data_IF_944465388835
#
_entry.id   IF_944465388835
#
_cell.length_a   1.000
_cell.length_b   1.000
_cell.length_c   1.000
_cell.angle_alpha   90.00
_cell.angle_beta   90.00
_cell.angle_gamma   90.00
#
_symmetry.space_group_name_H-M   'P 1'
#
loop_
_entity.id
_entity.type
_entity.pdbx_description
1 polymer ?
#
# COMPACT_ATOMS: atom_id res chain seq x y z
N UNK A 1 4.41 4.07 -23.74
CA UNK A 1 3.87 4.78 -23.11
C UNK A 1 3.99 5.27 -21.55
N UNK A 2 4.86 6.03 -20.58
CA UNK A 2 5.12 6.00 -19.17
C UNK A 2 4.30 5.66 -18.61
N UNK A 3 4.51 4.57 -17.60
CA UNK A 3 3.48 4.55 -16.28
C UNK A 3 3.73 6.02 -15.34
N UNK A 4 3.43 7.25 -15.81
CA UNK A 4 3.23 8.42 -14.84
C UNK A 4 3.03 7.21 -13.57
N UNK A 5 4.20 7.07 -12.16
CA UNK A 5 3.97 6.72 -11.14
C UNK A 5 3.16 7.75 -10.03
N UNK A 6 2.43 8.72 -10.86
CA UNK A 6 1.64 9.99 -9.99
C UNK A 6 0.43 10.12 -10.29
N UNK A 7 -0.08 9.13 -9.98
CA UNK A 7 -1.38 9.64 -10.00
C UNK A 7 -1.54 8.52 -8.24
N UNK A 8 -1.73 9.36 -7.31
CA UNK A 8 -2.51 9.05 -6.32
C UNK A 8 -3.82 7.86 -6.32
N UNK A 9 -4.15 6.85 -5.39
CA UNK A 9 -5.50 5.98 -5.59
C UNK A 9 -6.31 7.50 -5.06
N UNK A 10 -6.11 7.92 -4.36
CA UNK A 10 -7.53 9.37 -4.04
C UNK A 10 -7.57 10.48 -5.61
N UNK A 11 -6.36 10.60 -6.42
CA UNK A 11 -6.18 11.51 -7.13
C UNK A 11 -6.96 10.99 -8.79
N UNK A 12 -7.05 9.49 -8.74
CA UNK A 12 -6.90 8.84 -9.86
C UNK A 12 -8.66 8.44 -9.61
N UNK A 13 -8.74 8.53 -8.72
CA UNK A 13 -10.45 7.73 -8.49
C UNK A 13 -11.37 9.14 -8.10
N UNK A 14 -11.93 9.63 -9.51
CA UNK A 14 -12.85 10.82 -9.51
C UNK A 14 -14.35 10.28 -9.67
N UNK A 15 -15.35 11.25 -8.56
CA UNK A 15 -16.98 11.09 -8.68
C UNK A 15 -17.54 10.99 -10.05
N UNK A 16 -18.61 10.54 -9.97
CA UNK A 16 -19.37 10.61 -11.87
C UNK A 16 -18.63 9.38 -12.80
N UNK A 17 -17.10 8.80 -12.44
CA UNK A 17 -16.90 7.92 -13.26
C UNK A 17 -17.10 5.88 -13.08
N UNK A 18 -16.70 5.73 -14.24
CA UNK A 18 -16.71 3.92 -13.78
C UNK A 18 -15.62 3.33 -13.18
N UNK A 19 -15.50 2.34 -12.83
CA UNK A 19 -14.48 1.84 -12.62
C UNK A 19 -14.70 0.01 -12.58
N UNK A 20 -13.49 -0.63 -12.98
CA UNK A 20 -13.57 -1.53 -12.14
C UNK A 20 -12.11 -2.11 -11.91
N UNK A 21 -12.20 -2.97 -10.58
CA UNK A 21 -11.31 -3.41 -9.90
C UNK A 21 -10.80 -4.90 -10.02
N UNK A 22 -9.87 -5.21 -9.86
CA UNK A 22 -8.80 -6.31 -10.39
C UNK A 22 -8.29 -6.82 -9.63
N UNK A 23 -8.23 -8.20 -9.20
CA UNK A 23 -7.05 -8.94 -8.10
C UNK A 23 -5.88 -8.83 -8.49
N UNK A 24 -4.42 -8.09 -8.14
CA UNK A 24 -3.48 -7.82 -8.14
C UNK A 24 -2.86 -8.75 -9.06
N UNK A 25 -2.90 -10.19 -7.86
CA UNK A 25 -2.15 -11.48 -8.13
C UNK A 25 -2.87 -12.27 -9.45
N UNK A 26 -3.87 -11.98 -10.06
CA UNK A 26 -4.39 -13.03 -10.79
C UNK A 26 -5.27 -12.16 -12.36
N UNK A 27 -5.44 -11.06 -11.67
CA UNK A 27 -6.04 -9.93 -12.42
C UNK A 27 -7.99 -10.31 -13.02
N UNK A 28 -8.01 -10.95 -12.02
CA UNK A 28 -9.67 -11.59 -12.07
C UNK A 28 -10.83 -10.19 -11.39
N UNK A 29 -11.68 -10.00 -12.45
CA UNK A 29 -12.45 -9.03 -11.98
C UNK A 29 -13.07 -8.94 -10.71
N UNK A 30 -13.14 -8.18 -9.34
CA UNK A 30 -13.77 -8.08 -8.15
C UNK A 30 -14.69 -7.20 -8.22
N UNK A 31 -14.78 -6.48 -8.70
CA UNK A 31 -15.91 -5.49 -8.86
C UNK A 31 -15.92 -4.60 -10.23
N UNK A 32 -17.09 -4.78 -10.78
CA UNK A 32 -17.19 -4.56 -12.48
C UNK A 32 -18.13 -3.48 -12.27
N UNK A 33 -17.56 -1.95 -13.49
CA UNK A 33 -18.30 -1.39 -13.58
C UNK A 33 -18.88 -0.17 -12.24
N UNK A 34 -18.43 0.23 -11.55
CA UNK A 34 -18.90 0.39 -10.24
C UNK A 34 -18.59 2.11 -10.64
N UNK A 35 -20.05 2.55 -10.42
CA UNK A 35 -19.78 3.98 -10.47
C UNK A 35 -19.85 5.00 -8.75
N UNK A 36 -19.23 5.89 -8.47
CA UNK A 36 -19.15 6.54 -7.28
C UNK A 36 -19.37 7.64 -7.28
N UNK A 37 -20.41 7.79 -6.60
CA UNK A 37 -21.10 9.85 -6.60
C UNK A 37 -20.57 9.99 -5.39
N UNK A 38 -19.85 9.30 -4.50
CA UNK A 38 -18.69 10.54 -3.53
C UNK A 38 -17.20 9.41 -3.58
N UNK A 39 -16.31 10.22 -3.74
CA UNK A 39 -15.13 9.80 -3.12
C UNK A 39 -14.43 10.19 -2.05
N UNK A 40 -14.74 9.80 -0.87
CA UNK A 40 -13.67 10.94 0.39
C UNK A 40 -12.91 10.00 1.22
N UNK A 41 -11.91 11.10 1.43
CA UNK A 41 -11.16 10.31 2.91
C UNK A 41 -11.19 10.40 3.78
N UNK A 42 -11.35 9.23 4.56
CA UNK A 42 -11.06 8.83 5.93
C UNK A 42 -10.31 10.09 6.70
N UNK A 43 -10.87 10.14 8.06
CA UNK A 43 -10.06 10.56 9.08
C UNK A 43 -8.89 9.70 8.94
N UNK A 44 -7.63 9.95 9.11
CA UNK A 44 -6.58 9.73 9.88
C UNK A 44 -7.01 8.36 11.06
N UNK A 45 -6.34 7.19 11.25
CA UNK A 45 -6.98 6.00 12.13
C UNK A 45 -6.31 6.82 13.78
N UNK A 46 -5.23 7.88 13.68
CA UNK A 46 -5.39 8.27 15.18
C UNK A 46 -5.87 10.18 15.10
N UNK A 47 -7.11 9.78 14.23
CA UNK A 47 -8.11 10.70 15.11
C UNK A 47 -9.10 10.59 16.53
N UNK A 48 -9.36 9.54 16.71
CA UNK A 48 -10.15 9.45 17.64
C UNK A 48 -9.26 9.62 19.27
N UNK A 49 -7.99 8.97 18.78
CA UNK A 49 -6.99 9.56 19.88
C UNK A 49 -6.61 11.41 20.01
N UNK A 50 -6.51 11.25 18.68
CA UNK A 50 -6.26 13.25 19.19
C UNK A 50 -7.51 13.96 19.15
N UNK A 51 -8.57 13.59 19.17
CA UNK A 51 -9.38 14.27 19.73
C UNK A 51 -9.86 13.74 20.96
N UNK A 52 -9.79 12.76 21.72
CA UNK A 52 -9.92 12.74 23.25
C UNK A 52 -9.00 13.28 23.82
N UNK A 53 -7.62 13.44 23.73
CA UNK A 53 -6.73 14.50 24.09
C UNK A 53 -6.88 15.83 24.41
N UNK A 54 -7.36 16.62 22.68
CA UNK A 54 -7.72 17.75 22.39
C UNK A 54 -8.84 18.51 22.34
N UNK A 55 -10.07 17.75 22.76
CA UNK A 55 -11.35 18.36 23.00
C UNK A 55 -11.99 18.62 24.21
N UNK A 56 -12.62 19.34 24.49
CA UNK A 56 -13.06 19.68 25.83
C UNK A 56 -14.05 19.25 26.07
N UNK A 57 -14.77 18.60 25.05
CA UNK A 57 -15.99 17.48 25.23
C UNK A 57 -15.90 16.23 24.84
N UNK A 58 -16.49 14.99 25.00
CA UNK A 58 -16.74 13.86 24.23
C UNK A 58 -16.45 14.11 23.00
N UNK A 59 -15.57 13.07 21.85
CA UNK A 59 -15.55 12.87 20.61
C UNK A 59 -16.92 13.00 20.25
N UNK A 60 -17.81 13.84 19.12
CA UNK A 60 -19.26 13.49 18.83
C UNK A 60 -19.31 12.65 17.92
N UNK A 61 -18.23 12.17 17.24
CA UNK A 61 -18.52 10.72 15.99
C UNK A 61 -18.34 9.68 17.25
N UNK A 62 -17.96 9.51 18.31
CA UNK A 62 -17.74 8.33 19.09
C UNK A 62 -18.67 6.93 18.47
N UNK A 63 -19.80 7.58 18.34
CA UNK A 63 -20.73 6.48 17.76
C UNK A 63 -21.19 6.10 16.31
N UNK A 64 -20.39 7.23 15.71
CA UNK A 64 -20.76 7.40 14.09
C UNK A 64 -19.63 6.37 13.42
N UNK A 65 -20.14 5.10 13.25
CA UNK A 65 -19.15 3.99 12.10
C UNK A 65 -19.54 5.10 10.83
N UNK A 66 -18.49 5.26 10.51
CA UNK A 66 -18.45 5.84 9.00
C UNK A 66 -18.37 4.61 7.74
N UNK A 67 -19.29 4.31 7.30
CA UNK A 67 -19.97 2.99 6.40
C UNK A 67 -20.76 3.90 4.88
N UNK A 68 -19.93 3.50 4.16
CA UNK A 68 -19.92 3.83 2.69
C UNK A 68 -21.20 3.54 2.17
N UNK A 69 -21.91 5.00 1.92
CA UNK A 69 -23.09 3.98 1.45
C UNK A 69 -22.93 3.33 0.17
N UNK A 70 -24.05 3.21 -1.00
CA UNK A 70 -23.93 1.94 -2.01
C UNK A 70 -23.09 2.88 -2.96
N UNK A 71 -23.03 3.94 -3.11
CA UNK A 71 -22.10 5.01 -4.45
C UNK A 71 -21.00 5.70 -3.65
N UNK A 72 -20.47 5.55 -2.47
CA UNK A 72 -20.08 5.84 -1.91
C UNK A 72 -18.32 5.18 -2.07
N UNK A 73 -16.99 5.82 -1.78
CA UNK A 73 -15.86 5.35 -1.75
C UNK A 73 -15.48 5.67 -0.47
N UNK A 74 -14.55 5.04 0.21
CA UNK A 74 -14.64 6.29 1.19
C UNK A 74 -12.65 5.43 1.40
N UNK A 75 -11.48 6.48 1.08
CA UNK A 75 -10.38 6.10 1.15
C UNK A 75 -9.65 6.16 2.87
N UNK A 76 -8.78 5.12 2.75
CA UNK A 76 -7.99 5.11 4.24
C UNK A 76 -6.58 5.31 3.18
N UNK A 77 -5.60 5.41 4.36
CA UNK A 77 -4.10 5.60 4.36
C UNK A 77 -3.69 4.14 3.50
N UNK A 78 -4.07 2.74 3.60
CA UNK A 78 -4.04 1.74 2.56
C UNK A 78 -4.99 0.78 2.41
N UNK A 79 -6.15 1.37 2.69
CA UNK A 79 -7.23 0.24 2.16
C UNK A 79 -8.25 1.71 1.40
N UNK A 80 -9.36 0.92 1.06
CA UNK A 80 -10.75 1.91 0.77
C UNK A 80 -11.85 0.64 1.47
N UNK A 81 -13.06 1.59 1.39
CA UNK A 81 -14.35 1.16 2.37
C UNK A 81 -15.20 1.03 0.70
N UNK A 82 -15.72 -0.06 0.13
CA UNK A 82 -17.04 -0.18 -0.26
C UNK A 82 -18.49 -0.84 0.40
N UNK A 83 -19.47 -0.12 -0.14
CA UNK A 83 -20.21 -0.98 0.56
C UNK A 83 -20.75 -2.34 -0.62
N UNK A 84 -20.77 -3.31 -0.04
CA UNK A 84 -20.98 -4.85 -0.09
C UNK A 84 -22.15 -4.78 -1.17
N UNK A 85 -23.39 -3.91 -0.85
CA UNK A 85 -24.74 -3.74 -1.99
C UNK A 85 -25.73 -5.23 -1.32
N UNK A 86 -26.42 -5.87 -2.02
CA UNK A 86 -27.60 -6.46 -1.50
C UNK A 86 -26.93 -7.89 -1.52
N UNK A 87 -25.96 -8.06 -1.87
CA UNK A 87 -24.79 -9.39 -2.13
C UNK A 87 -24.49 -9.92 -0.83
N UNK A 88 -25.66 -10.16 -0.09
CA UNK A 88 -25.41 -10.62 1.58
C UNK A 88 -24.73 -11.76 1.42
N UNK A 89 -23.18 -11.91 1.45
CA UNK A 89 -22.37 -13.09 1.89
C UNK A 89 -23.07 -12.86 3.22
N UNK A 90 -23.94 -14.10 3.54
CA UNK A 90 -24.54 -14.05 4.91
C UNK A 90 -23.46 -15.40 5.47
N UNK A 91 -22.38 -15.52 5.55
CA UNK A 91 -21.40 -15.99 6.35
C UNK A 91 -21.06 -15.45 7.53
N UNK A 92 -21.51 -15.15 8.74
CA UNK A 92 -21.32 -14.60 10.17
C UNK A 92 -19.98 -14.77 10.75
N UNK A 93 -19.04 -15.50 10.12
CA UNK A 93 -17.84 -16.02 10.46
C UNK A 93 -16.52 -15.95 9.42
N UNK A 94 -17.09 -15.10 8.50
CA UNK A 94 -15.68 -15.14 7.55
C UNK A 94 -15.66 -13.65 7.24
N UNK A 95 -14.34 -12.84 8.17
CA UNK A 95 -14.48 -11.50 8.19
C UNK A 95 -12.99 -11.30 7.25
N UNK A 96 -12.66 -12.38 6.09
CA UNK A 96 -11.84 -12.28 5.63
C UNK A 96 -12.52 -12.29 3.83
N UNK A 97 -11.97 -11.09 2.76
CA UNK A 97 -12.54 -11.26 1.59
C UNK A 97 -11.67 -11.60 0.57
N UNK A 98 -11.59 -12.93 -0.14
CA UNK A 98 -11.15 -13.52 -0.93
C UNK A 98 -11.27 -13.85 -2.57
N UNK A 99 -9.88 -13.39 -3.16
CA UNK A 99 -10.50 -13.40 -4.68
C UNK A 99 -11.25 -14.54 -5.06
N UNK A 100 -12.13 -14.54 -5.76
CA UNK A 100 -12.92 -16.19 -6.51
C UNK A 100 -11.91 -16.93 -7.29
N UNK A 101 -11.29 -16.81 -8.18
CA UNK A 101 -10.26 -17.51 -8.93
C UNK A 101 -9.35 -18.07 -8.11
N UNK A 102 -8.07 -16.81 -7.48
CA UNK A 102 -6.56 -17.55 -7.38
C UNK A 102 -6.59 -17.40 -5.38
N UNK A 103 -8.09 -17.33 -4.84
CA UNK A 103 -8.26 -17.71 -3.35
C UNK A 103 -7.06 -16.79 -2.24
N UNK A 104 -6.70 -15.62 -3.19
CA UNK A 104 -5.60 -14.45 -2.35
C UNK A 104 -6.50 -13.86 -1.30
N UNK A 105 -6.40 -13.49 -0.54
CA UNK A 105 -6.79 -12.52 0.77
C UNK A 105 -7.02 -10.91 -0.02
N UNK A 106 -8.02 -10.47 -0.73
CA UNK A 106 -7.84 -8.70 -0.70
C UNK A 106 -8.37 -7.82 -0.06
N UNK A 107 -9.16 -8.30 0.92
CA UNK A 107 -9.66 -7.95 2.34
C UNK A 107 -10.71 -8.23 3.76
N UNK A 108 -10.92 -7.20 3.95
CA UNK A 108 -12.09 -7.64 5.32
C UNK A 108 -13.39 -6.91 5.43
N UNK A 109 -14.10 -8.21 5.81
CA UNK A 109 -15.59 -7.47 6.29
C UNK A 109 -15.68 -6.57 7.31
N UNK A 110 -16.00 -5.16 7.45
CA UNK A 110 -16.09 -4.73 8.38
C UNK A 110 -17.39 -4.49 8.84
N UNK A 111 -18.73 -4.69 8.27
CA UNK A 111 -20.16 -4.79 8.56
C UNK A 111 -20.68 -5.78 7.86
N UNK A 112 -22.03 -5.93 7.78
CA UNK A 112 -22.50 -6.83 6.74
C UNK A 112 -22.96 -5.93 5.65
N UNK A 113 -22.31 -4.82 5.48
CA UNK A 113 -22.59 -4.22 3.94
C UNK A 113 -21.34 -3.44 4.04
N UNK A 114 -20.19 -3.83 4.34
CA UNK A 114 -18.87 -2.76 4.67
C UNK A 114 -18.03 -3.96 4.30
N UNK A 115 -17.12 -3.53 3.11
CA UNK A 115 -16.12 -4.55 2.73
C UNK A 115 -14.92 -3.68 2.49
N UNK A 116 -14.12 -3.82 3.28
CA UNK A 116 -12.48 -3.00 3.43
C UNK A 116 -11.46 -3.89 1.97
N UNK A 117 -10.97 -3.15 1.11
CA UNK A 117 -10.44 -3.93 0.29
C UNK A 117 -8.39 -3.38 0.64
N UNK A 118 -7.49 -3.82 0.46
CA UNK A 118 -6.00 -3.47 0.67
C UNK A 118 -5.74 -2.81 -0.89
N UNK A 119 -5.13 -1.56 -0.64
CA UNK A 119 -4.63 -0.95 -1.87
C UNK A 119 -3.65 -1.81 -2.46
N UNK A 120 -2.38 -2.40 -1.66
CA UNK A 120 -1.95 -3.49 -2.20
C UNK A 120 -1.80 -4.87 -2.95
N UNK A 121 -3.68 -4.93 -2.69
CA UNK A 121 -4.07 -6.37 -3.07
C UNK A 121 -5.42 -5.99 -4.57
N UNK A 122 -5.66 -4.79 -4.41
CA UNK A 122 -6.74 -4.87 -5.76
C UNK A 122 -6.15 -3.62 -6.34
N UNK A 123 -6.30 -3.96 -7.48
CA UNK A 123 -5.82 -2.59 -8.57
C UNK A 123 -7.69 -2.20 -9.33
N UNK A 124 -7.44 -0.74 -9.23
CA UNK A 124 -8.38 0.09 -9.74
C UNK A 124 -8.29 0.63 -10.80
N UNK A 125 -8.89 0.62 -12.15
CA UNK A 125 -8.64 1.37 -12.81
C UNK A 125 -10.36 1.95 -13.67
N UNK A 126 -10.20 3.12 -14.58
CA UNK A 126 -11.38 3.41 -15.13
C UNK A 126 -11.60 2.26 -16.33
N UNK A 127 -13.13 2.29 -16.38
CA UNK A 127 -13.63 0.88 -17.28
C UNK A 127 -13.72 1.42 -18.55
N UNK A 128 -13.11 2.35 -19.16
CA UNK A 128 -12.51 2.71 -20.52
C UNK A 128 -11.32 2.53 -20.39
N UNK A 129 -10.24 2.41 -19.83
CA UNK A 129 -9.03 2.11 -19.65
C UNK A 129 -8.91 0.39 -20.07
N UNK A 130 -7.97 0.05 -20.66
CA UNK A 130 -7.19 -0.96 -21.00
C UNK A 130 -6.71 -1.53 -19.43
N UNK A 131 -6.63 -2.75 -19.01
CA UNK A 131 -6.22 -3.86 -17.98
C UNK A 131 -4.71 -4.00 -17.98
N UNK A 132 -3.50 -3.35 -18.11
CA UNK A 132 -2.39 -4.24 -17.85
C UNK A 132 -1.94 -4.74 -16.72
N UNK A 133 -1.47 -5.89 -16.36
CA UNK A 133 -1.19 -6.30 -15.16
C UNK A 133 0.33 -5.72 -15.05
N UNK A 134 0.58 -5.04 -13.83
CA UNK A 134 1.76 -4.83 -13.38
C UNK A 134 2.47 -5.93 -12.39
N UNK A 135 3.55 -6.17 -12.51
CA UNK A 135 4.75 -7.02 -11.91
C UNK A 135 3.99 -7.22 -10.61
N UNK A 136 4.09 -7.90 -9.73
CA UNK A 136 3.53 -7.85 -7.97
C UNK A 136 4.44 -6.88 -7.08
N UNK A 137 5.99 -7.23 -7.53
CA UNK A 137 6.83 -6.26 -7.12
C UNK A 137 6.95 -5.17 -7.22
N UNK A 138 6.79 -4.61 -8.31
CA UNK A 138 6.71 -2.85 -8.90
C UNK A 138 5.46 -2.50 -8.38
N UNK A 139 4.16 -3.24 -8.18
CA UNK A 139 2.82 -2.63 -7.76
C UNK A 139 3.22 -2.17 -6.36
N UNK A 140 3.58 -3.13 -5.48
CA UNK A 140 3.71 -3.11 -4.21
C UNK A 140 4.81 -1.69 -3.76
N UNK A 141 5.86 -2.05 -4.47
CA UNK A 141 7.07 -0.54 -4.33
C UNK A 141 6.11 0.81 -4.74
N UNK A 142 5.29 0.99 -5.74
CA UNK A 142 4.55 1.71 -6.11
C UNK A 142 4.05 2.31 -5.09
N UNK A 143 2.80 1.63 -4.69
CA UNK A 143 1.91 1.37 -3.92
C UNK A 143 2.41 2.24 -2.37
N UNK A 144 3.47 1.56 -1.90
CA UNK A 144 3.94 2.03 -0.56
C UNK A 144 4.58 3.24 -0.92
N UNK A 145 5.77 2.78 -1.74
CA UNK A 145 6.31 4.73 -2.33
C UNK A 145 5.10 6.00 -2.31
N UNK A 146 4.31 5.60 -3.33
CA UNK A 146 3.01 6.82 -3.07
C UNK A 146 2.26 7.14 -1.51
N UNK A 147 1.98 5.90 -0.46
CA UNK A 147 1.99 6.36 0.51
C UNK A 147 2.56 6.70 1.35
N UNK A 148 4.16 6.94 1.22
CA UNK A 148 4.91 7.21 2.13
C UNK A 148 5.12 8.87 1.32
N UNK A 149 5.04 9.14 0.52
CA UNK A 149 5.36 10.29 -0.17
C UNK A 149 3.86 11.59 0.39
N UNK A 150 2.92 10.63 -0.12
CA UNK A 150 1.21 11.46 0.32
C UNK A 150 1.43 11.52 1.79
N UNK A 151 1.61 10.97 2.92
CA UNK A 151 1.59 10.78 3.77
C UNK A 151 2.48 11.99 4.30
N UNK A 152 3.96 11.87 4.01
CA UNK A 152 4.89 12.70 4.51
C UNK A 152 4.58 14.60 3.84
N UNK A 153 3.72 14.40 2.45
CA UNK A 153 3.44 15.93 2.78
C UNK A 153 2.25 16.42 3.14
N UNK A 154 1.13 15.23 3.82
CA UNK A 154 -0.10 15.91 4.38
C UNK A 154 -0.27 15.85 6.02
N UNK A 155 0.61 14.95 5.92
CA UNK A 155 1.07 14.70 7.97
C UNK A 155 2.59 15.36 8.44
N UNK A 156 3.18 16.07 7.45
CA UNK A 156 4.66 16.42 8.27
C UNK A 156 5.30 15.26 8.94
N UNK A 157 4.91 14.01 8.09
CA UNK A 157 5.40 12.55 9.19
C UNK A 157 6.55 12.28 7.84
N UNK A 158 8.20 11.35 8.37
CA UNK A 158 8.69 10.90 8.08
C UNK A 158 9.42 9.53 8.32
N UNK A 159 8.75 9.38 9.03
CA UNK A 159 8.83 7.86 9.89
C UNK A 159 7.28 7.33 9.90
N UNK A 160 7.52 5.68 9.62
CA UNK A 160 6.74 4.77 8.87
C UNK A 160 6.68 3.66 10.25
N UNK A 161 5.86 2.86 10.36
CA UNK A 161 5.88 1.77 11.23
C UNK A 161 5.24 1.07 9.99
N UNK A 162 5.45 -0.30 9.47
CA UNK A 162 4.44 -1.10 8.54
C UNK A 162 4.52 -2.23 9.75
N UNK A 163 3.00 -2.43 9.59
CA UNK A 163 2.33 -3.59 10.79
C UNK A 163 1.02 -4.23 9.75
N UNK A 164 1.83 -5.88 10.45
CA UNK A 164 0.58 -6.69 9.41
C UNK A 164 -1.07 -6.33 10.01
N UNK A 165 -2.05 -7.13 9.22
CA UNK A 165 -3.13 -7.62 9.82
C UNK A 165 -2.84 -8.39 11.10
N UNK A 166 -2.20 -8.65 11.42
CA UNK A 166 -2.08 -9.76 12.50
C UNK A 166 -1.46 -8.22 13.96
N UNK A 167 -1.43 -6.99 13.51
CA UNK A 167 -1.22 -6.00 14.44
C UNK A 167 0.35 -6.03 14.81
N UNK A 168 1.44 -6.82 14.50
CA UNK A 168 2.62 -6.79 14.77
C UNK A 168 3.66 -5.98 13.47
N UNK A 169 4.49 -5.32 14.42
CA UNK A 169 5.31 -4.40 13.57
C UNK A 169 6.45 -4.98 13.21
N UNK A 170 6.62 -4.84 11.22
CA UNK A 170 7.72 -5.81 10.47
C UNK A 170 8.56 -5.36 10.04
N UNK A 171 8.55 -3.48 10.19
CA UNK A 171 9.40 -2.68 9.40
C UNK A 171 9.20 -1.33 9.72
N UNK A 172 10.32 -0.63 10.25
CA UNK A 172 10.64 0.75 10.55
C UNK A 172 10.85 1.16 9.40
N UNK A 173 10.69 2.51 8.69
CA UNK A 173 10.78 3.08 7.89
C UNK A 173 11.04 4.57 7.88
N UNK A 174 12.21 4.88 7.35
CA UNK A 174 12.69 6.63 7.46
C UNK A 174 12.46 7.02 5.98
N UNK A 175 11.89 8.05 5.41
CA UNK A 175 11.48 8.61 4.49
C UNK A 175 12.99 9.49 4.36
N UNK A 176 13.74 9.58 3.52
CA UNK A 176 14.91 10.23 3.50
C UNK A 176 14.51 11.21 2.24
N UNK A 177 14.44 11.22 0.71
CA UNK A 177 14.43 11.42 -0.16
C UNK A 177 13.29 11.16 -1.23
N UNK A 178 12.02 11.69 -1.24
CA UNK A 178 11.02 11.32 -2.56
C UNK A 178 11.28 12.09 -4.25
N UNK A 179 12.16 12.61 -4.16
CA UNK A 179 12.57 13.32 -5.87
C UNK A 179 14.10 12.81 -6.40
N UNK A 180 14.30 11.15 -6.29
CA UNK A 180 15.25 11.02 -6.55
C UNK A 180 14.59 10.31 -8.42
N UNK A 181 15.63 9.99 -8.81
CA UNK A 181 15.32 9.78 -10.28
C UNK A 181 16.55 8.66 -10.59
N UNK A 182 16.31 7.75 -10.37
CA UNK A 182 16.97 6.30 -10.97
C UNK A 182 17.00 6.60 -12.93
N UNK A 183 18.32 6.26 -13.27
CA UNK A 183 18.51 6.07 -14.45
C UNK A 183 19.05 4.56 -15.06
N UNK A 184 18.17 4.24 -15.49
CA UNK A 184 18.61 2.70 -16.16
C UNK A 184 19.90 3.00 -17.29
N UNK A 185 21.18 2.49 -17.06
CA UNK A 185 21.81 2.44 -18.28
C UNK A 185 22.47 1.06 -18.61
N UNK A 186 21.35 1.07 -20.43
CA UNK A 186 21.59 -0.52 -20.66
C UNK A 186 23.25 -1.14 -21.07
N UNK A 187 23.74 -1.94 -19.41
CA UNK A 187 25.22 -2.11 -19.70
C UNK A 187 25.00 -3.49 -20.44
N UNK A 188 26.16 -3.74 -21.42
CA UNK A 188 26.26 -5.40 -21.99
C UNK A 188 25.97 -6.04 -21.37
N UNK A 189 24.45 -7.12 -22.03
CA UNK A 189 24.59 -8.37 -21.33
C UNK A 189 25.66 -9.46 -21.24
N UNK A 190 26.43 -9.64 -19.89
CA UNK A 190 26.76 -11.15 -19.76
C UNK A 190 25.87 -11.57 -19.40
N UNK A 191 25.40 -12.75 -19.86
CA UNK A 191 24.35 -13.54 -19.06
C UNK A 191 24.81 -14.37 -18.29
N UNK A 192 24.65 -14.00 -17.13
CA UNK A 192 24.73 -14.50 -15.50
C UNK A 192 23.02 -14.88 -15.21
N UNK A 193 22.21 -15.62 -15.34
CA UNK A 193 20.70 -15.62 -14.45
C UNK A 193 20.81 -16.50 -13.57
N UNK A 194 20.83 -15.20 -12.49
CA UNK A 194 20.59 -15.81 -11.36
C UNK A 194 19.27 -15.73 -11.08
N UNK A 195 18.84 -17.18 -10.68
CA UNK A 195 17.06 -17.38 -10.38
C UNK A 195 16.96 -16.69 -9.13
N UNK A 196 16.11 -15.32 -9.59
CA UNK A 196 15.49 -14.64 -8.30
C UNK A 196 14.29 -15.68 -8.11
N UNK A 197 13.62 -15.83 -6.39
CA UNK A 197 12.89 -16.77 -6.09
C UNK A 197 11.16 -16.27 -6.54
N UNK A 198 11.05 -14.87 -7.08
CA UNK A 198 10.08 -14.88 -7.86
C UNK A 198 10.45 -14.51 -9.25
N UNK A 199 9.43 -15.14 -10.48
CA UNK A 199 9.25 -15.74 -11.57
C UNK A 199 9.68 -13.79 -12.57
N UNK A 200 10.30 -12.68 -12.09
CA UNK A 200 10.32 -11.51 -13.01
C UNK A 200 11.37 -11.30 -13.20
N UNK A 201 11.47 -11.60 -14.88
CA UNK A 201 12.74 -11.16 -15.81
C UNK A 201 12.78 -10.15 -15.97
N UNK A 202 14.08 -9.04 -14.78
CA UNK A 202 14.28 -8.20 -15.33
C UNK A 202 14.62 -7.62 -16.82
N UNK A 203 13.71 -7.76 -17.64
CA UNK A 203 14.14 -7.56 -18.76
C UNK A 203 12.78 -6.61 -19.62
N UNK A 204 13.31 -5.61 -19.00
CA UNK A 204 12.62 -4.42 -19.88
C UNK A 204 13.02 -4.70 -21.25
N UNK A 205 11.55 -5.15 -22.58
CA UNK A 205 12.01 -5.09 -24.17
C UNK A 205 12.41 -3.73 -24.38
N UNK A 206 13.56 -4.05 -24.91
CA UNK A 206 14.59 -2.76 -25.59
C UNK A 206 13.86 -1.79 -25.84
N UNK A 207 14.02 -1.14 -25.06
CA UNK A 207 12.90 0.57 -25.13
C UNK A 207 13.88 1.75 -24.37
N UNK A 208 13.88 2.93 -24.82
CA UNK A 208 14.58 3.84 -24.38
C UNK A 208 15.20 4.21 -23.10
N UNK A 209 16.28 4.42 -22.40
CA UNK A 209 16.77 4.77 -21.41
C UNK A 209 15.84 5.08 -20.29
N UNK A 210 15.35 4.05 -19.69
CA UNK A 210 14.31 3.93 -18.74
C UNK A 210 14.92 5.05 -17.32
N UNK A 211 13.79 6.27 -17.16
CA UNK A 211 14.26 7.14 -15.87
C UNK A 211 12.91 7.11 -14.93
N UNK A 212 13.45 6.24 -14.23
CA UNK A 212 12.28 6.49 -13.03
C UNK A 212 12.14 6.71 -11.72
N UNK A 213 11.27 7.27 -11.32
CA UNK A 213 10.96 8.09 -9.54
C UNK A 213 11.41 7.11 -8.80
N UNK A 214 12.13 6.98 -7.56
CA UNK A 214 12.25 6.50 -6.78
C UNK A 214 12.01 7.14 -5.51
N UNK A 215 11.99 6.65 -4.47
CA UNK A 215 11.82 6.99 -3.01
C UNK A 215 13.51 6.30 -2.47
N UNK A 216 14.18 7.00 -1.31
CA UNK A 216 14.93 7.11 -1.02
C UNK A 216 14.37 7.33 0.74
N UNK A 217 14.55 5.34 1.02
CA UNK A 217 14.13 5.45 2.52
C UNK A 217 15.82 4.47 3.42
N UNK A 218 15.25 4.82 4.47
CA UNK A 218 16.04 3.47 5.64
C UNK A 218 14.78 2.85 6.01
N UNK A 219 15.47 1.60 6.32
CA UNK A 219 14.60 0.76 6.88
C UNK A 219 15.19 -0.22 8.19
N UNK A 220 14.60 -0.69 9.18
CA UNK A 220 14.37 -1.74 9.58
C UNK A 220 13.67 -2.88 9.95
N UNK A 221 14.38 -4.19 9.52
CA UNK A 221 13.35 -5.49 10.43
C UNK A 221 13.38 -5.68 11.77
N UNK A 222 11.78 -5.55 12.07
CA UNK A 222 11.49 -6.22 13.09
C UNK A 222 10.78 -7.62 13.75
N UNK A 223 10.87 -8.66 12.74
CA UNK A 223 10.91 -10.09 11.99
C UNK A 223 11.44 -11.01 13.61
N UNK A 224 10.72 -11.91 14.27
CA UNK A 224 11.42 -12.21 15.28
C UNK A 224 12.07 -11.35 16.34
N UNK A 225 11.22 -10.23 16.90
CA UNK A 225 11.49 -9.27 17.83
C UNK A 225 13.15 -8.90 17.70
N UNK A 226 13.57 -8.59 16.43
CA UNK A 226 14.82 -7.67 16.13
C UNK A 226 14.23 -6.77 16.50
N UNK A 227 15.24 -5.09 16.77
CA UNK A 227 14.95 -4.05 17.48
C UNK A 227 13.80 -3.92 18.02
N UNK A 228 13.41 -4.91 18.83
CA UNK A 228 11.62 -4.84 19.84
C UNK A 228 12.15 -3.15 20.25
N UNK A 229 12.79 -2.95 21.06
CA UNK A 229 12.93 -1.75 22.32
C UNK A 229 12.89 -0.57 20.80
N UNK A 230 13.19 -0.59 20.00
CA UNK A 230 13.27 0.40 19.14
C UNK A 230 11.65 0.16 18.41
N UNK A 231 11.13 -0.63 18.05
CA UNK A 231 9.73 -0.46 17.60
C UNK A 231 8.71 -0.12 18.65
N UNK A 232 8.86 -0.34 19.86
CA UNK A 232 8.13 -0.37 21.26
C UNK A 232 8.26 1.71 21.17
N UNK A 233 9.43 2.21 20.84
CA UNK A 233 10.07 3.25 21.13
C UNK A 233 8.89 4.49 19.42
N UNK A 234 9.12 3.70 18.75
CA UNK A 234 8.29 4.22 17.35
C UNK A 234 7.30 4.36 17.37
N UNK A 235 6.40 2.94 18.09
CA UNK A 235 4.48 2.87 18.69
C UNK A 235 4.09 3.77 18.93
N UNK A 236 4.79 4.25 20.45
CA UNK A 236 4.58 5.28 21.23
C UNK A 236 5.22 6.71 20.57
N UNK A 237 5.36 7.15 19.45
CA UNK A 237 5.79 7.94 19.13
C UNK A 237 5.08 8.95 18.09
N UNK A 238 4.63 9.92 18.47
CA UNK A 238 3.43 10.71 17.56
C UNK A 238 3.70 11.12 16.07
N UNK A 239 5.13 11.70 16.05
CA UNK A 239 6.23 11.67 14.78
C UNK A 239 5.81 10.44 13.90
N UNK A 240 6.11 9.38 14.47
CA UNK A 240 5.84 8.35 13.57
C UNK A 240 4.23 7.65 12.98
N UNK A 241 3.89 7.00 11.66
CA UNK A 241 2.84 7.10 10.86
C UNK A 241 2.47 5.70 10.60
N UNK A 242 1.69 4.90 11.04
CA UNK A 242 1.03 3.31 10.82
C UNK A 242 0.48 3.23 9.64
N UNK A 243 1.41 2.24 9.19
CA UNK A 243 0.91 1.46 7.56
C UNK A 243 0.48 0.23 7.64
N UNK A 244 -0.89 -0.05 7.68
CA UNK A 244 -1.44 -1.54 7.97
C UNK A 244 -1.53 -2.19 6.34
N UNK A 245 -0.79 -3.57 6.50
CA UNK A 245 -1.00 -4.28 4.94
C UNK A 245 -1.57 -5.49 5.64
N UNK A 246 -1.46 -6.26 4.61
CA UNK A 246 -1.44 -7.65 4.74
C UNK A 246 -0.28 -8.27 5.03
N UNK A 247 -0.34 -9.45 6.29
CA UNK A 247 1.09 -9.85 6.80
C UNK A 247 1.88 -10.32 5.60
N UNK A 248 1.17 -11.11 4.47
CA UNK A 248 2.07 -11.48 3.23
C UNK A 248 2.85 -10.16 2.57
N UNK A 249 2.08 -9.15 2.54
CA UNK A 249 2.55 -7.88 1.35
C UNK A 249 3.63 -7.05 2.53
N UNK A 250 3.96 -7.27 3.97
CA UNK A 250 4.72 -6.70 4.65
C UNK A 250 5.83 -7.67 4.09
N UNK A 251 5.70 -8.85 4.16
CA UNK A 251 7.12 -9.58 3.80
C UNK A 251 7.69 -9.28 2.83
N UNK A 252 6.93 -9.96 1.65
CA UNK A 252 6.80 -9.49 0.26
C UNK A 252 7.85 -7.72 0.46
N UNK A 253 7.33 -6.33 0.73
CA UNK A 253 7.64 -5.45 0.79
C UNK A 253 9.32 -5.48 1.63
N UNK A 254 9.58 -6.17 2.83
CA UNK A 254 11.08 -6.53 3.19
C UNK A 254 11.78 -6.89 2.29
N UNK A 255 11.47 -8.23 1.56
CA UNK A 255 12.32 -9.06 0.46
C UNK A 255 12.67 -7.62 -0.68
N UNK A 256 11.46 -6.91 -1.21
CA UNK A 256 11.94 -5.68 -2.20
C UNK A 256 12.91 -4.86 -1.45
N UNK A 257 13.10 -4.49 -0.17
CA UNK A 257 13.61 -3.43 0.29
C UNK A 257 15.31 -4.53 0.21
N UNK A 258 15.56 -5.26 1.04
CA UNK A 258 16.57 -6.24 1.06
C UNK A 258 17.28 -6.23 -0.72
N UNK A 259 16.27 -6.46 -1.39
CA UNK A 259 17.17 -7.13 -3.04
C UNK A 259 17.52 -5.42 -3.97
N UNK A 260 16.23 -4.08 -3.20
CA UNK A 260 17.21 -2.89 -3.68
C UNK A 260 18.75 -2.70 -2.86
N UNK A 261 18.26 -2.84 -1.42
CA UNK A 261 19.99 -2.76 -0.81
C UNK A 261 20.86 -3.70 -1.77
N UNK A 262 20.84 -4.79 -1.70
CA UNK A 262 21.89 -5.47 -2.12
C UNK A 262 22.57 -4.87 -3.55
N UNK A 263 21.77 -3.77 -4.23
CA UNK A 263 21.98 -3.56 -5.97
C UNK A 263 23.01 -2.52 -5.33
N UNK A 264 23.02 -1.73 -4.15
CA UNK A 264 24.03 -0.87 -3.55
C UNK A 264 25.39 -1.23 -3.23
N UNK A 265 26.44 -0.97 -3.27
CA UNK A 265 27.64 -0.98 -3.06
C UNK A 265 28.10 -1.23 -1.51
N UNK A 266 28.43 -2.25 -0.92
CA UNK A 266 28.28 -2.68 0.08
C UNK A 266 28.29 -1.17 1.44
N UNK A 267 29.77 -0.34 1.21
CA UNK A 267 29.42 0.92 2.02
C UNK A 267 28.36 1.59 2.15
N UNK A 268 27.81 1.53 0.84
CA UNK A 268 26.22 2.38 1.37
C UNK A 268 24.86 1.58 1.15
N UNK A 269 25.35 0.53 1.85
CA UNK A 269 23.88 -0.40 2.26
C UNK A 269 23.56 0.06 3.80
N UNK A 270 24.24 1.09 4.63
CA UNK A 270 23.87 1.21 5.91
C UNK A 270 24.24 2.23 6.15
N UNK A 271 23.38 2.75 7.05
CA UNK A 271 23.76 4.13 7.72
C UNK A 271 23.20 4.41 9.45
N UNK A 272 23.79 4.15 10.13
CA UNK A 272 23.39 4.46 12.15
C UNK A 272 22.48 3.19 12.00
N UNK A 273 22.71 1.74 11.70
CA UNK A 273 22.43 0.89 12.05
C UNK A 273 20.99 0.90 11.24
N UNK A 274 20.51 1.56 10.57
CA UNK A 274 19.48 0.88 8.85
C UNK A 274 19.95 0.57 8.02
N UNK A 275 19.56 -0.12 7.48
CA UNK A 275 19.57 -0.25 5.46
C UNK A 275 19.02 0.66 5.06
N UNK A 276 19.66 0.60 3.58
CA UNK A 276 18.90 1.53 3.21
C UNK A 276 18.60 1.01 1.32
#
# INVERSE_FOLDING_TARGET
>A
PFIDLVFSLRESLKPQKNYVFYCQSCGDIIVKDRKFLRVLPLPSENWSALVEEWCCHPNPFARSTFHPQHDDCFLGDTFFLLNSGNESHKSKENTRVICKRCKKMLGETVSSDTIKYYVTEVIIRPSEASFSPTPRSQFIQSVVAQCLVELSSAKSTFRFTVKGDNEKIYILIWLLNSDTLLVESLGSSSSDSVFTLFGDTFMPSSGPVGTWNAVKVLYQTCIKSRNKDLADAWENDIGVHPLKFPTETCLELLLILGLSTTSLPPSLRCMNSFQV
#
